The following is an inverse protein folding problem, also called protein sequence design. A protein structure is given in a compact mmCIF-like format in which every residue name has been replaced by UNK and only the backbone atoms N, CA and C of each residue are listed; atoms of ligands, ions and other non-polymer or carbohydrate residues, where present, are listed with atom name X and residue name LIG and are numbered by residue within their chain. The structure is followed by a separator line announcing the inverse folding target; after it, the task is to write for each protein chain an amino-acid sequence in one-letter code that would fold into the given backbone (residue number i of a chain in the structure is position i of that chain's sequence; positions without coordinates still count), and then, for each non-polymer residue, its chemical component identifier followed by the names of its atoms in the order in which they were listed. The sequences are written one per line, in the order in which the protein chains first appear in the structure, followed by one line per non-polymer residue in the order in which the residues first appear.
data_IF_199537556365
#
_entry.id   IF_199537556365
#
_cell.length_a   1.000
_cell.length_b   1.000
_cell.length_c   1.000
_cell.angle_alpha   90.00
_cell.angle_beta   90.00
_cell.angle_gamma   90.00
#
_symmetry.space_group_name_H-M   'P 1'
#
loop_
_entity.id
_entity.type
_entity.pdbx_description
1 polymer ?
#
# COMPACT_ATOMS: atom_id res chain seq x y z
N UNK A 1 15.18 11.73 -6.28
CA UNK A 1 15.67 11.35 -4.84
C UNK A 1 16.79 9.72 -5.02
N UNK A 2 16.95 9.25 -6.05
CA UNK A 2 17.70 8.14 -6.00
C UNK A 2 19.20 8.40 -6.28
N UNK A 3 19.35 9.84 -7.63
CA UNK A 3 20.45 10.17 -7.83
C UNK A 3 21.11 10.50 -6.65
N UNK A 4 20.48 11.69 -6.12
CA UNK A 4 20.64 12.14 -4.63
C UNK A 4 21.28 11.28 -3.29
N UNK A 5 21.12 10.07 -3.53
CA UNK A 5 21.33 9.25 -2.84
C UNK A 5 22.71 8.66 -2.76
N UNK A 6 22.77 8.36 -4.18
CA UNK A 6 24.07 7.75 -4.84
C UNK A 6 25.25 8.77 -4.67
N UNK A 7 24.98 10.27 -4.65
CA UNK A 7 25.49 10.99 -4.82
C UNK A 7 26.28 11.26 -3.71
N UNK A 8 25.37 11.31 -2.25
CA UNK A 8 25.60 11.93 -0.95
C UNK A 8 25.82 10.77 -0.41
N UNK A 9 24.96 9.60 -0.42
CA UNK A 9 25.42 8.52 0.38
C UNK A 9 25.74 7.46 -0.42
N UNK A 10 26.85 7.29 -1.16
CA UNK A 10 27.25 5.95 -1.85
C UNK A 10 26.96 4.63 -1.01
N UNK A 11 27.37 4.50 -0.09
CA UNK A 11 26.93 3.20 0.60
C UNK A 11 25.61 2.67 1.06
N UNK A 12 25.04 4.06 0.73
CA UNK A 12 23.62 3.36 1.15
C UNK A 12 22.69 2.56 -0.11
N UNK A 13 21.79 1.70 0.56
CA UNK A 13 21.49 0.71 -0.77
C UNK A 13 19.67 1.09 -0.05
N UNK A 14 18.86 1.24 -1.21
CA UNK A 14 17.52 2.02 -1.40
C UNK A 14 16.84 0.58 -1.68
N UNK A 15 15.06 0.28 -1.32
CA UNK A 15 14.37 -0.20 -1.68
C UNK A 15 13.25 0.85 -1.99
N UNK A 16 12.87 0.19 -3.18
CA UNK A 16 11.72 1.39 -3.89
C UNK A 16 10.46 0.22 -4.44
N UNK A 17 9.44 1.24 -3.38
CA UNK A 17 8.29 -0.07 -3.11
C UNK A 17 7.40 0.71 -4.61
N UNK A 18 6.65 -0.52 -5.18
CA UNK A 18 5.44 -0.12 -6.16
C UNK A 18 4.65 0.29 -5.66
N UNK A 19 3.93 1.35 -6.06
CA UNK A 19 2.50 2.26 -5.76
C UNK A 19 1.61 0.68 -5.28
N UNK A 20 0.83 1.17 -4.20
CA UNK A 20 -0.15 -0.11 -4.08
C UNK A 20 -1.54 0.00 -4.67
N UNK A 21 -2.85 -0.58 -5.43
CA UNK A 21 -3.96 -0.37 -5.94
C UNK A 21 -4.46 1.14 -4.85
N UNK A 22 -4.88 1.92 -5.40
CA UNK A 22 -5.61 3.26 -5.07
C UNK A 22 -7.39 2.53 -5.48
N UNK A 23 -7.98 2.44 -4.31
CA UNK A 23 -9.23 1.58 -4.34
C UNK A 23 -8.96 -0.20 -4.37
N UNK A 24 -9.92 -1.02 -4.64
CA UNK A 24 -10.22 -2.31 -4.88
C UNK A 24 -10.61 -3.15 -5.89
N UNK A 25 -10.95 -1.60 -6.67
CA UNK A 25 -11.52 -2.16 -8.08
C UNK A 25 -10.29 -2.14 -8.98
N UNK A 26 -9.59 -3.34 -9.35
CA UNK A 26 -8.32 -2.76 -10.23
C UNK A 26 -8.36 -2.24 -11.74
N UNK A 27 -9.75 -2.79 -12.31
CA UNK A 27 -10.27 -1.75 -13.27
C UNK A 27 -10.33 -0.72 -13.18
N UNK A 28 -10.29 0.38 -12.32
CA UNK A 28 -11.12 1.73 -12.24
C UNK A 28 -9.62 2.52 -12.72
N UNK A 29 -10.20 4.10 -12.91
CA UNK A 29 -9.13 4.61 -13.91
C UNK A 29 -7.53 4.79 -12.88
N UNK A 30 -8.05 5.31 -11.66
CA UNK A 30 -6.72 5.21 -10.29
C UNK A 30 -6.10 4.24 -10.57
N UNK A 31 -6.31 3.35 -10.79
CA UNK A 31 -5.61 1.79 -11.04
C UNK A 31 -4.77 1.25 -12.25
N UNK A 32 -5.61 2.17 -13.18
CA UNK A 32 -4.47 2.34 -14.68
C UNK A 32 -3.44 3.20 -14.36
N UNK A 33 -3.91 4.35 -13.93
CA UNK A 33 -2.57 5.27 -13.28
C UNK A 33 -1.30 5.09 -12.60
N UNK A 34 -1.79 3.74 -11.79
CA UNK A 34 -1.24 3.39 -10.81
C UNK A 34 -0.02 2.42 -11.54
N UNK A 35 -0.32 1.49 -12.69
CA UNK A 35 0.16 0.68 -13.70
C UNK A 35 0.74 1.29 -14.38
N UNK A 36 0.70 2.59 -14.51
CA UNK A 36 1.42 3.34 -15.24
C UNK A 36 2.63 4.24 -14.85
N UNK A 37 2.32 4.59 -14.02
CA UNK A 37 3.67 4.85 -12.80
C UNK A 37 4.32 4.00 -12.48
N UNK A 38 3.92 2.61 -12.12
CA UNK A 38 4.64 1.18 -11.67
C UNK A 38 5.50 1.21 -12.86
N UNK A 39 4.66 1.08 -14.14
CA UNK A 39 5.70 1.01 -15.25
C UNK A 39 7.07 1.68 -15.18
N UNK A 40 6.83 3.13 -15.35
CA UNK A 40 8.33 3.87 -15.33
C UNK A 40 8.68 4.00 -14.35
N UNK A 41 7.83 3.46 -12.83
CA UNK A 41 9.25 3.48 -11.67
C UNK A 41 10.58 2.17 -12.18
N UNK A 42 9.32 0.97 -12.47
CA UNK A 42 10.30 -0.18 -12.55
C UNK A 42 11.61 -0.11 -13.46
N UNK A 43 11.46 0.82 -14.80
CA UNK A 43 12.53 1.44 -15.47
C UNK A 43 13.37 2.54 -15.10
N UNK A 44 13.01 3.43 -14.46
CA UNK A 44 13.42 4.45 -13.44
C UNK A 44 14.21 3.61 -12.61
N UNK A 45 14.48 2.32 -11.65
CA UNK A 45 14.65 1.73 -10.59
C UNK A 45 15.64 0.75 -11.46
N UNK A 46 15.37 0.51 -12.65
CA UNK A 46 16.35 -0.23 -13.69
C UNK A 46 18.14 0.42 -13.71
N UNK A 47 17.82 2.41 -13.80
CA UNK A 47 19.20 2.62 -14.49
C UNK A 47 19.75 3.01 -13.05
N UNK A 48 19.65 2.25 -11.59
CA UNK A 48 19.82 2.50 -10.64
C UNK A 48 20.29 1.17 -9.91
N UNK A 49 20.20 0.09 -10.48
CA UNK A 49 20.07 -1.64 -10.06
C UNK A 49 21.49 -1.60 -9.25
N UNK A 50 22.54 -1.10 -9.27
CA UNK A 50 23.42 -0.70 -8.18
C UNK A 50 23.65 -0.56 -6.96
N UNK A 51 22.61 0.42 -6.73
CA UNK A 51 22.32 0.73 -5.71
C UNK A 51 20.90 1.04 -5.23
N UNK A 52 19.75 0.62 -5.96
CA UNK A 52 18.39 0.15 -5.45
C UNK A 52 18.10 -0.88 -5.84
N UNK A 53 17.13 -1.45 -5.16
CA UNK A 53 15.68 -2.40 -5.80
C UNK A 53 14.82 -2.28 -5.59
N UNK A 54 13.69 -2.50 -6.88
CA UNK A 54 12.54 -2.43 -7.13
C UNK A 54 11.94 -3.21 -5.65
N UNK A 55 11.29 -3.16 -5.32
CA UNK A 55 9.81 -4.42 -4.55
C UNK A 55 8.73 -4.47 -5.07
N UNK A 56 8.36 -5.32 -5.54
CA UNK A 56 6.64 -5.08 -6.13
C UNK A 56 5.59 -5.67 -4.90
N UNK A 57 5.20 -4.42 -4.12
CA UNK A 57 4.26 -4.38 -3.42
C UNK A 57 2.74 -4.47 -3.80
N UNK A 58 2.98 -4.03 -5.51
CA UNK A 58 1.98 -3.74 -5.83
C UNK A 58 1.00 -4.96 -6.60
N UNK A 59 2.21 -6.53 -7.25
CA UNK A 59 1.74 -7.40 -7.27
C UNK A 59 1.44 -8.45 -6.19
N UNK A 60 1.84 -8.29 -5.30
CA UNK A 60 0.95 -8.87 -3.45
C UNK A 60 -0.01 -8.58 -3.15
N UNK A 61 -0.41 -6.96 -3.59
CA UNK A 61 -1.55 -6.69 -2.97
C UNK A 61 -3.06 -7.47 -3.97
N UNK A 62 -2.38 -7.26 -5.34
CA UNK A 62 -3.18 -7.78 -6.84
C UNK A 62 -3.81 -9.31 -6.62
N UNK A 63 -2.40 -9.70 -6.09
CA UNK A 63 -2.76 -11.07 -5.82
C UNK A 63 -3.78 -11.61 -4.50
N UNK A 64 -3.49 -11.04 -4.07
CA UNK A 64 -4.51 -10.86 -2.52
C UNK A 64 -6.14 -10.70 -2.69
N UNK A 65 -6.12 -9.53 -3.78
CA UNK A 65 -7.29 -9.13 -4.13
C UNK A 65 -8.11 -10.56 -4.88
N UNK A 66 -7.13 -10.98 -5.67
CA UNK A 66 -7.68 -11.73 -6.59
C UNK A 66 -7.82 -12.68 -6.33
N UNK A 67 -7.27 -13.72 -5.40
CA UNK A 67 -7.47 -14.84 -4.62
C UNK A 67 -8.71 -15.06 -4.36
N UNK A 68 -9.42 -13.79 -4.00
CA UNK A 68 -10.46 -13.51 -2.84
C UNK A 68 -11.95 -13.44 -3.54
N UNK A 69 -11.96 -13.63 -4.92
CA UNK A 69 -13.11 -12.40 -5.51
C UNK A 69 -14.55 -12.77 -5.07
N UNK A 70 -15.06 -13.09 -3.89
CA UNK A 70 -16.01 -13.22 -3.52
C UNK A 70 -16.81 -11.53 -3.40
N UNK A 71 -17.86 -10.86 -3.75
CA UNK A 71 -18.07 -9.75 -3.18
C UNK A 71 -18.19 -9.49 -2.14
N UNK A 72 -18.00 -8.73 -1.35
CA UNK A 72 -18.17 -8.13 0.23
C UNK A 72 -19.72 -6.92 -0.13
N UNK A 73 -20.62 -7.93 0.94
CA UNK A 73 -22.00 -7.13 0.57
C UNK A 73 -22.05 -5.73 1.00
N UNK A 74 -22.57 -4.65 0.12
CA UNK A 74 -21.95 -3.35 -0.12
C UNK A 74 -22.07 -2.81 1.27
N UNK A 75 -21.63 -1.69 1.44
CA UNK A 75 -21.66 -0.90 3.11
C UNK A 75 -23.26 -0.74 3.38
N UNK A 76 -23.64 -1.07 4.51
CA UNK A 76 -24.67 -0.08 5.05
C UNK A 76 -24.34 1.27 5.51
N UNK A 77 -24.81 2.13 5.13
CA UNK A 77 -25.21 3.84 5.52
C UNK A 77 -23.48 4.62 5.25
N UNK A 78 -22.13 4.72 4.72
CA UNK A 78 -21.13 5.48 4.42
C UNK A 78 -22.16 6.94 4.75
N UNK A 79 -21.32 7.31 5.75
CA UNK A 79 -21.57 9.00 6.02
C UNK A 79 -21.06 9.64 4.76
N UNK A 80 -22.13 11.11 4.00
CA UNK A 80 -22.18 11.53 3.09
C UNK A 80 -21.08 12.36 2.78
N UNK A 81 -20.22 12.55 1.46
CA UNK A 81 -19.01 13.25 1.41
C UNK A 81 -18.96 14.56 1.74
N UNK A 82 -19.85 15.39 2.63
CA UNK A 82 -19.40 16.43 3.19
C UNK A 82 -18.24 16.56 4.36
N UNK A 83 -17.69 17.54 3.97
CA UNK A 83 -16.89 18.61 5.23
C UNK A 83 -16.86 17.37 6.30
N UNK A 84 -17.98 17.28 7.00
CA UNK A 84 -18.31 16.63 8.25
C UNK A 84 -18.34 15.48 8.45
N UNK A 85 -18.83 14.65 7.49
CA UNK A 85 -18.86 13.45 7.17
C UNK A 85 -17.29 12.82 6.99
N UNK A 86 -16.20 13.04 6.36
CA UNK A 86 -14.86 13.48 6.10
C UNK A 86 -14.14 13.34 7.60
N UNK A 87 -14.54 14.52 8.50
CA UNK A 87 -13.99 14.70 9.82
C UNK A 87 -14.75 13.75 10.83
N UNK A 88 -15.59 13.11 10.51
CA UNK A 88 -16.49 11.84 11.49
C UNK A 88 -15.57 10.90 11.30
N UNK A 89 -15.65 10.20 9.64
CA UNK A 89 -14.50 9.40 9.43
C UNK A 89 -13.28 9.30 10.26
N UNK A 90 -12.65 10.45 10.25
CA UNK A 90 -11.39 10.25 10.52
C UNK A 90 -10.84 10.41 11.87
N UNK A 91 -12.03 10.81 13.05
CA UNK A 91 -12.51 10.91 14.17
C UNK A 91 -13.06 9.62 14.62
N UNK A 92 -13.67 8.97 14.56
CA UNK A 92 -14.32 7.27 14.40
C UNK A 92 -13.23 6.48 14.29
N UNK A 93 -12.40 6.79 13.09
CA UNK A 93 -11.14 5.73 13.34
C UNK A 93 -9.96 5.81 14.07
N UNK A 94 -9.42 7.07 14.63
CA UNK A 94 -9.12 7.15 15.83
C UNK A 94 -9.60 6.21 17.05
N UNK A 95 -10.91 6.86 16.93
CA UNK A 95 -11.50 6.05 18.52
C UNK A 95 -11.55 4.54 18.45
N UNK A 96 -11.96 3.95 17.35
CA UNK A 96 -12.02 2.33 16.62
C UNK A 96 -10.69 2.25 16.95
N UNK A 97 -9.49 2.59 17.10
CA UNK A 97 -7.97 1.79 16.71
C UNK A 97 -7.91 1.94 18.37
N UNK A 98 -7.74 3.23 18.74
CA UNK A 98 -6.43 3.57 20.22
C UNK A 98 -8.00 3.31 21.43
N UNK A 99 -9.36 3.58 21.24
CA UNK A 99 -10.32 3.28 22.27
C UNK A 99 -10.87 1.91 22.24
N UNK A 100 -11.16 1.74 21.04
CA UNK A 100 -12.14 0.11 21.16
C UNK A 100 -10.55 -0.65 20.79
N UNK A 101 -9.40 -0.87 20.82
CA UNK A 101 -8.10 -1.68 20.12
C UNK A 101 -8.50 -2.26 18.62
N UNK A 102 -9.49 -1.39 18.07
CA UNK A 102 -9.41 -2.46 16.67
C UNK A 102 -8.34 -2.46 15.88
N UNK A 103 -8.55 -3.74 15.29
CA UNK A 103 -7.82 -3.55 14.09
C UNK A 103 -7.96 -2.82 13.01
N UNK A 104 -7.18 -2.73 11.91
CA UNK A 104 -7.47 -1.47 10.53
C UNK A 104 -7.82 -2.54 9.95
N UNK A 105 -7.75 -3.91 9.84
CA UNK A 105 -9.00 -5.02 9.42
C UNK A 105 -9.84 -5.00 9.60
N UNK A 106 -10.50 -4.55 10.61
CA UNK A 106 -11.63 -4.15 11.46
C UNK A 106 -12.85 -3.17 11.10
N UNK A 107 -11.61 -1.83 10.54
CA UNK A 107 -12.20 -0.44 9.84
C UNK A 107 -12.68 -0.68 8.23
N UNK A 108 -11.39 -1.53 7.38
CA UNK A 108 -11.65 -1.79 5.99
C UNK A 108 -13.09 -2.88 5.57
N UNK A 109 -13.37 -3.68 6.71
CA UNK A 109 -14.36 -4.88 6.72
C UNK A 109 -15.82 -4.28 6.39
N UNK A 110 -15.75 -2.94 7.53
CA UNK A 110 -17.06 -1.63 8.01
C UNK A 110 -17.32 -1.20 6.25
N UNK A 111 -15.95 -0.64 5.57
CA UNK A 111 -16.15 -0.45 4.19
C UNK A 111 -16.55 -1.11 3.33
N UNK A 112 -16.43 -2.80 2.97
CA UNK A 112 -16.43 -3.80 2.48
C UNK A 112 -14.94 -3.75 1.83
N UNK A 113 -13.86 -3.24 2.27
CA UNK A 113 -12.47 -3.55 1.71
C UNK A 113 -11.76 -4.58 2.63
N UNK A 114 -10.66 -4.68 1.80
CA UNK A 114 -9.65 -5.75 2.38
C UNK A 114 -7.82 -5.17 2.94
N UNK A 115 -7.78 -4.64 1.91
CA UNK A 115 -6.36 -4.10 2.08
C UNK A 115 -6.40 -2.86 2.64
N UNK A 116 -7.51 -1.54 2.09
CA UNK A 116 -7.76 -0.59 2.17
C UNK A 116 -8.60 -0.36 3.32
N UNK A 117 -8.39 0.84 4.14
CA UNK A 117 -9.21 1.54 4.79
C UNK A 117 -10.23 2.58 4.64
N UNK A 118 -10.00 3.27 3.46
CA UNK A 118 -10.79 4.00 3.19
C UNK A 118 -10.21 4.34 1.42
N UNK A 119 -9.85 3.73 0.77
CA UNK A 119 -9.46 3.49 -0.67
C UNK A 119 -8.32 3.59 -0.52
N UNK A 120 -7.21 4.72 0.53
CA UNK A 120 -6.01 4.70 -0.15
C UNK A 120 -5.16 4.16 1.23
N UNK A 121 -5.97 4.44 2.31
CA UNK A 121 -4.55 3.82 3.02
C UNK A 121 -4.68 2.21 3.62
N UNK A 122 -3.42 1.64 3.90
CA UNK A 122 -3.36 0.29 3.88
C UNK A 122 -3.51 -0.07 5.39
N UNK A 123 -4.42 -1.31 5.44
CA UNK A 123 -4.51 -2.05 6.62
C UNK A 123 -3.59 -2.70 7.16
N UNK A 124 -4.06 -3.83 8.07
CA UNK A 124 -2.58 -4.57 8.90
C UNK A 124 -2.48 -5.76 7.69
N UNK A 125 -3.15 -6.32 7.14
CA UNK A 125 -3.17 -7.03 6.15
C UNK A 125 -2.02 -6.62 5.25
N UNK A 126 -2.31 -5.62 4.13
CA UNK A 126 -1.70 -4.98 3.49
C UNK A 126 0.24 -4.51 4.12
N UNK A 127 -0.32 -3.83 5.59
CA UNK A 127 1.14 -3.60 6.05
C UNK A 127 2.27 -4.89 6.03
N UNK A 128 1.45 -6.28 6.54
CA UNK A 128 2.01 -8.00 6.20
C UNK A 128 2.56 -8.12 5.00
N UNK A 129 1.57 -7.88 4.22
CA UNK A 129 2.20 -7.85 2.72
C UNK A 129 3.76 -7.22 2.47
N UNK A 130 3.18 -5.75 2.52
CA UNK A 130 4.76 -5.13 2.45
C UNK A 130 5.60 -5.62 3.21
N UNK A 131 5.72 -5.93 4.48
CA UNK A 131 7.06 -6.51 5.22
C UNK A 131 7.59 -7.75 4.75
N UNK A 132 6.30 -8.66 4.42
CA UNK A 132 7.25 -9.91 3.80
C UNK A 132 7.70 -9.67 2.20
N UNK A 133 7.01 -8.62 1.25
CA UNK A 133 7.43 -8.31 0.14
C UNK A 133 9.36 -7.60 0.31
N UNK A 134 9.08 -6.79 1.91
CA UNK A 134 10.51 -6.49 1.91
C UNK A 134 11.67 -7.42 2.38
N UNK A 135 11.12 -8.32 3.38
CA UNK A 135 12.40 -9.11 3.79
C UNK A 135 13.41 -9.49 3.13
N UNK A 136 13.07 -10.17 1.62
CA UNK A 136 14.71 -10.17 0.71
C UNK A 136 15.78 -9.50 0.83
N UNK A 137 15.08 -8.17 0.90
CA UNK A 137 16.14 -7.24 0.38
C UNK A 137 16.52 -6.51 1.99
N UNK A 138 16.00 -6.98 2.78
CA UNK A 138 16.31 -6.94 4.07
C UNK A 138 17.07 -8.05 4.87
N UNK A 139 17.13 -9.24 4.85
CA UNK A 139 18.01 -10.36 4.73
C UNK A 139 19.70 -9.99 3.87
N UNK A 140 19.21 -9.29 2.56
CA UNK A 140 20.42 -9.37 1.98
C UNK A 140 21.68 -8.16 2.81
N UNK A 141 21.09 -7.40 3.53
CA UNK A 141 21.43 -5.91 3.91
C UNK A 141 22.06 -6.45 5.04
N UNK A 142 21.45 -7.62 5.83
CA UNK A 142 22.56 -8.09 7.11
C UNK A 142 23.44 -9.12 6.43
N UNK A 143 23.19 -9.67 5.66
CA UNK A 143 24.11 -11.00 5.31
C UNK A 143 25.18 -10.26 4.40
N UNK A 144 25.49 -9.35 4.04
CA UNK A 144 26.34 -8.13 3.36
C UNK A 144 26.71 -7.73 3.95
N UNK A 145 26.74 -6.79 5.27
CA UNK A 145 27.26 -6.56 6.46
C UNK A 145 28.38 -7.49 7.69
#
# INVERSE_FOLDING_TARGET
MLRALRERAPRCRAAVITLPPIGEDLGDAANVKVQQYNTTLRQLVGRYADSARLVDFHAACVEHLAARATPAPPPAGLPSMSLWGMVWIQVAAVVRRYVFRSSWNAVSRVNGLRLLTDHVHLNDTAAALLVRSLQPFVDELIAGS
#
